data_IF_440033879797
#
_entry.id   IF_440033879797
#
_cell.length_a   1.000
_cell.length_b   1.000
_cell.length_c   1.000
_cell.angle_alpha   90.00
_cell.angle_beta   90.00
_cell.angle_gamma   90.00
#
_symmetry.space_group_name_H-M   'P 1'
#
loop_
_entity.id
_entity.type
_entity.pdbx_description
1 polymer ?
#
# COMPACT_ATOMS: atom_id res chain seq x y z
N UNK A 1 -7.01 3.21 -7.20
CA UNK A 1 -7.86 1.94 -6.01
C UNK A 1 -6.90 1.75 -5.40
N UNK A 2 -5.89 1.07 -5.31
CA UNK A 2 -4.99 0.71 -4.20
C UNK A 2 -5.03 1.95 -2.70
N UNK A 3 -4.92 3.38 -2.90
CA UNK A 3 -4.51 4.07 -2.17
C UNK A 3 -6.46 4.51 -1.10
N UNK A 4 -7.09 4.65 -2.28
CA UNK A 4 -8.46 4.16 -1.08
C UNK A 4 -8.53 3.19 -0.59
N UNK A 5 -8.21 1.76 -0.54
CA UNK A 5 -8.23 0.59 0.05
C UNK A 5 -7.21 0.94 1.32
N UNK A 6 -5.80 1.24 1.04
CA UNK A 6 -5.07 1.90 1.93
C UNK A 6 -5.80 2.58 2.89
N UNK A 7 -6.43 4.11 2.56
CA UNK A 7 -7.21 4.99 3.98
C UNK A 7 -8.80 3.99 4.52
N UNK A 8 -9.07 3.14 4.16
CA UNK A 8 -10.12 2.14 4.54
C UNK A 8 -9.27 1.71 5.64
N UNK A 9 -8.38 1.05 5.10
CA UNK A 9 -8.17 0.12 6.27
C UNK A 9 -7.17 0.28 7.40
N UNK A 10 -6.34 1.28 7.13
CA UNK A 10 -5.58 2.15 8.01
C UNK A 10 -6.03 3.83 8.49
N UNK A 11 -6.74 3.96 7.46
CA UNK A 11 -6.62 5.37 8.19
C UNK A 11 -5.85 6.60 7.15
N UNK A 12 -6.01 7.94 7.72
CA UNK A 12 -5.18 8.83 6.66
C UNK A 12 -3.75 7.74 6.61
N UNK A 13 -3.53 8.56 5.25
CA UNK A 13 -2.03 7.74 4.77
C UNK A 13 -1.16 8.75 5.22
N UNK A 14 0.04 8.12 6.04
CA UNK A 14 1.27 9.07 5.97
C UNK A 14 2.13 9.13 4.46
N UNK A 15 2.60 10.28 4.26
CA UNK A 15 3.26 11.01 3.06
C UNK A 15 3.92 9.87 2.29
N UNK A 16 4.89 9.40 3.18
CA UNK A 16 5.74 8.13 2.41
C UNK A 16 5.13 7.23 1.66
N UNK A 17 3.87 6.77 2.30
CA UNK A 17 2.86 6.28 0.78
C UNK A 17 2.56 6.28 -0.08
N UNK A 18 2.26 8.13 0.13
CA UNK A 18 1.70 8.29 -1.45
C UNK A 18 3.06 8.48 -1.90
N UNK A 19 4.12 8.62 -1.78
CA UNK A 19 5.72 8.71 -2.42
C UNK A 19 5.84 6.98 -3.37
N UNK A 20 5.60 6.40 -2.36
CA UNK A 20 5.78 5.01 -2.65
C UNK A 20 4.74 4.78 -3.74
N UNK A 21 3.29 4.71 -3.54
CA UNK A 21 2.25 4.31 -4.55
C UNK A 21 2.47 5.61 -5.92
N UNK A 22 3.15 6.90 -6.28
CA UNK A 22 3.89 7.34 -7.17
C UNK A 22 4.70 6.75 -7.84
N UNK A 23 5.77 6.22 -7.02
CA UNK A 23 6.97 5.07 -7.90
C UNK A 23 6.15 4.30 -7.79
N UNK A 24 5.72 3.52 -7.29
CA UNK A 24 5.20 1.86 -7.79
C UNK A 24 5.00 1.37 -9.38
N UNK A 25 5.61 0.71 -9.42
CA UNK A 25 5.42 -0.03 -11.09
C UNK A 25 3.70 -1.01 -10.44
N UNK A 26 3.10 -1.17 -11.81
CA UNK A 26 2.08 -1.63 -11.91
C UNK A 26 1.99 -2.97 -11.38
N UNK A 27 3.23 -3.72 -11.52
CA UNK A 27 3.73 -4.98 -10.56
C UNK A 27 3.14 -4.97 -9.23
N UNK A 28 4.14 -3.73 -8.70
CA UNK A 28 4.02 -3.44 -7.15
C UNK A 28 3.10 -3.42 -6.58
N UNK A 29 2.13 -2.42 -7.41
CA UNK A 29 0.59 -1.98 -6.85
C UNK A 29 -0.32 -3.02 -6.79
N UNK A 30 -0.57 -4.37 -7.94
CA UNK A 30 -0.92 -5.69 -7.71
C UNK A 30 -0.71 -6.37 -6.37
N UNK A 31 0.62 -6.70 -6.66
CA UNK A 31 1.56 -7.21 -5.12
C UNK A 31 0.64 -6.35 -3.71
N UNK A 32 0.90 -5.29 -3.56
CA UNK A 32 0.58 -4.71 -2.24
C UNK A 32 -1.13 -4.51 -2.00
N UNK A 33 -2.08 -5.02 -3.43
CA UNK A 33 -3.11 -5.43 -3.06
C UNK A 33 -3.24 -6.90 -2.63
N UNK A 34 -2.54 -7.54 -2.93
CA UNK A 34 -2.75 -8.41 -2.81
C UNK A 34 -2.19 -8.52 -0.79
N UNK A 35 -0.95 -8.42 -0.69
CA UNK A 35 -0.63 -8.07 0.82
C UNK A 35 -1.49 -7.50 1.67
N UNK A 36 -2.61 -6.18 1.18
CA UNK A 36 -3.31 -5.67 1.66
C UNK A 36 -4.51 -6.37 2.80
N UNK A 37 -4.66 -7.36 1.90
CA UNK A 37 -5.44 -8.38 2.45
C UNK A 37 -5.34 -9.00 3.83
N UNK A 38 -3.73 -9.51 3.82
CA UNK A 38 -3.11 -10.00 5.42
C UNK A 38 -2.75 -9.20 6.04
N UNK A 39 -1.85 -8.47 5.27
CA UNK A 39 -1.10 -7.23 6.27
C UNK A 39 -2.03 -6.53 7.61
N UNK A 40 -1.22 -6.78 8.94
CA UNK A 40 -1.87 -6.10 10.10
C UNK A 40 -0.95 -4.17 10.51
N UNK A 41 -0.42 -3.78 8.94
CA UNK A 41 0.06 -2.79 8.82
C UNK A 41 0.06 -2.29 7.74
N UNK A 42 0.51 -0.84 7.32
CA UNK A 42 1.57 -0.28 6.41
C UNK A 42 2.88 -0.88 6.27
N UNK A 43 3.56 -0.90 7.08
CA UNK A 43 5.01 -1.59 6.90
C UNK A 43 4.86 -3.16 6.24
N UNK A 44 3.61 -4.00 6.79
CA UNK A 44 3.75 -5.39 5.89
C UNK A 44 3.30 -4.97 4.51
N UNK A 45 2.33 -4.26 3.97
CA UNK A 45 2.09 -4.12 2.75
C UNK A 45 3.33 -3.68 1.89
N UNK A 46 3.78 -2.40 2.39
CA UNK A 46 5.46 -2.08 1.64
C UNK A 46 7.32 -3.29 1.98
N UNK A 47 6.43 -4.69 2.67
CA UNK A 47 7.56 -5.42 2.68
C UNK A 47 8.32 -5.12 1.47
N UNK A 48 9.70 -5.65 1.61
CA UNK A 48 10.51 -5.57 0.24
C UNK A 48 10.47 -6.01 -0.52
N UNK A 49 10.12 -5.62 -1.94
CA UNK A 49 9.73 -5.95 -3.00
C UNK A 49 10.50 -4.59 -3.81
#
# INVERSE_FOLDING_TARGET
MLQKQLERRFGPLPNWVHERLGQATPEQLETWGLDLLDAAGLDEVFKAH
#
